data_IF_346666517986
#
_entry.id   IF_346666517986
#
_cell.length_a   1.000
_cell.length_b   1.000
_cell.length_c   1.000
_cell.angle_alpha   90.00
_cell.angle_beta   90.00
_cell.angle_gamma   90.00
#
_symmetry.space_group_name_H-M   'P 1'
#
loop_
_entity.id
_entity.type
_entity.pdbx_description
1 polymer ?
#
# COMPACT_ATOMS: atom_id res chain seq x y z
N UNK A 1 4.98 1.26 21.63
CA UNK A 1 5.11 0.08 21.08
C UNK A 1 4.29 0.48 19.59
N UNK A 2 5.38 0.86 18.86
CA UNK A 2 5.27 1.61 17.73
C UNK A 2 6.02 0.91 16.55
N UNK A 3 4.95 -0.25 16.17
CA UNK A 3 6.10 -1.01 16.15
C UNK A 3 4.94 -1.48 14.22
N UNK A 4 4.20 -0.74 13.76
CA UNK A 4 3.65 -1.26 12.50
C UNK A 4 4.47 -0.50 11.39
N UNK A 5 5.38 -0.18 10.66
CA UNK A 5 5.85 0.36 9.84
C UNK A 5 4.83 1.03 8.63
N UNK A 6 4.06 1.01 8.79
CA UNK A 6 2.65 1.06 7.92
C UNK A 6 2.24 2.18 8.36
N UNK A 7 2.12 3.34 7.39
CA UNK A 7 1.55 4.95 7.43
C UNK A 7 0.01 4.64 7.01
N UNK A 8 -0.73 5.40 7.84
CA UNK A 8 -2.05 5.98 7.23
C UNK A 8 -3.09 5.92 5.93
N UNK A 9 -1.79 6.13 5.22
CA UNK A 9 -1.96 6.70 3.85
C UNK A 9 -1.83 4.98 2.83
N UNK A 10 -1.22 4.23 3.66
CA UNK A 10 -1.20 2.84 2.79
C UNK A 10 -1.89 2.38 3.00
N UNK A 11 -2.73 2.38 4.76
CA UNK A 11 -4.23 1.73 5.00
C UNK A 11 -4.62 1.79 4.20
N UNK A 12 -5.40 2.99 4.10
CA UNK A 12 -6.56 3.99 3.04
C UNK A 12 -6.48 3.40 1.90
N UNK A 13 -5.27 3.24 1.32
CA UNK A 13 -5.15 2.70 0.15
C UNK A 13 -5.24 1.26 -0.10
N UNK A 14 -5.41 0.38 1.00
CA UNK A 14 -5.05 -0.82 0.81
C UNK A 14 -6.68 -1.40 0.95
N UNK A 15 -7.56 -0.63 2.01
CA UNK A 15 -8.89 -0.23 2.42
C UNK A 15 -9.75 -0.05 1.21
N UNK A 16 -9.29 0.98 0.70
CA UNK A 16 -10.19 0.94 -0.56
C UNK A 16 -9.67 0.08 -1.98
N UNK A 17 -8.72 -0.56 -2.26
CA UNK A 17 -8.41 -1.55 -3.14
C UNK A 17 -9.19 -2.70 -2.75
N UNK A 18 -9.00 -3.30 -1.33
CA UNK A 18 -9.89 -4.26 -0.95
C UNK A 18 -11.32 -3.89 -0.62
N UNK A 19 -11.81 -3.13 -0.89
CA UNK A 19 -13.22 -2.52 -0.34
C UNK A 19 -13.42 -2.88 0.90
N UNK A 20 -12.40 -2.93 2.39
CA UNK A 20 -12.49 -3.42 3.48
C UNK A 20 -12.61 -1.80 4.29
N UNK A 21 -12.86 -2.10 5.20
CA UNK A 21 -13.01 -1.12 6.86
C UNK A 21 -11.35 -0.92 6.91
N UNK A 22 -10.98 0.66 7.18
CA UNK A 22 -9.75 0.89 7.66
C UNK A 22 -8.86 0.02 8.73
N UNK A 23 -10.05 -0.31 9.94
CA UNK A 23 -9.45 -1.18 10.86
C UNK A 23 -9.50 -2.26 10.57
N UNK A 24 -9.72 -3.18 9.21
CA UNK A 24 -9.68 -4.37 8.77
C UNK A 24 -8.41 -3.76 8.06
N UNK A 25 -8.48 -3.06 7.35
CA UNK A 25 -7.01 -2.66 6.23
C UNK A 25 -5.47 -2.95 7.34
N UNK A 26 -5.59 -2.07 8.42
CA UNK A 26 -4.62 -1.62 9.48
C UNK A 26 -3.48 -3.54 9.56
N UNK A 27 -4.68 -4.14 10.50
CA UNK A 27 -4.92 -5.37 10.94
C UNK A 27 -3.63 -6.40 9.67
N UNK A 28 -4.97 -6.19 8.66
CA UNK A 28 -4.43 -7.36 7.51
C UNK A 28 -2.91 -6.55 6.77
N UNK A 29 -2.73 -5.44 6.83
CA UNK A 29 -1.64 -4.64 6.48
C UNK A 29 -0.25 -4.61 7.46
N UNK A 30 -0.52 -5.03 9.08
CA UNK A 30 0.53 -5.07 9.89
C UNK A 30 0.37 -6.69 9.44
N UNK A 31 -0.25 -7.32 9.17
CA UNK A 31 -0.18 -8.81 9.35
C UNK A 31 0.80 -8.98 7.58
N UNK A 32 1.03 -8.57 6.72
CA UNK A 32 1.21 -8.54 5.35
C UNK A 32 3.06 -8.03 5.75
N UNK A 33 2.91 -7.05 5.99
CA UNK A 33 4.44 -6.40 6.19
C UNK A 33 5.17 -7.43 6.69
N UNK A 34 4.92 -8.68 7.71
CA UNK A 34 5.87 -8.91 8.31
C UNK A 34 6.37 -10.65 7.55
N UNK A 35 5.90 -10.31 6.24
CA UNK A 35 6.57 -11.74 5.16
C UNK A 35 6.87 -10.50 4.00
N UNK A 36 7.64 -11.56 3.62
CA UNK A 36 8.15 -10.78 2.02
C UNK A 36 6.96 -10.85 0.92
N UNK A 37 5.88 -12.19 1.07
CA UNK A 37 4.57 -12.28 -0.02
C UNK A 37 4.02 -11.17 0.32
N UNK A 38 3.56 -10.98 1.75
CA UNK A 38 2.66 -9.88 1.94
C UNK A 38 3.24 -8.24 1.80
N UNK A 39 4.27 -8.21 1.44
CA UNK A 39 5.30 -6.79 1.16
C UNK A 39 4.96 -6.60 -0.23
N UNK A 40 5.09 -7.83 -1.33
CA UNK A 40 4.81 -8.00 -2.38
C UNK A 40 3.01 -7.81 -2.94
N UNK A 41 2.69 -8.61 -2.19
CA UNK A 41 0.99 -8.18 -2.40
C UNK A 41 1.03 -6.61 -2.25
N UNK A 42 1.18 -6.34 -1.24
CA UNK A 42 1.33 -4.85 -1.07
C UNK A 42 1.39 -3.95 -2.12
N UNK A 43 2.83 -4.36 -2.40
CA UNK A 43 3.21 -3.50 -3.76
C UNK A 43 2.82 -3.49 -5.24
N UNK A 44 1.94 -5.04 -5.15
CA UNK A 44 1.37 -5.13 -6.62
C UNK A 44 0.17 -4.39 -6.68
N UNK A 45 -0.65 -4.49 -5.26
CA UNK A 45 -2.24 -3.63 -5.05
C UNK A 45 -1.77 -2.02 -5.18
N UNK A 46 -0.70 -1.40 -4.82
CA UNK A 46 -0.69 0.27 -5.00
C UNK A 46 0.09 -0.09 -6.51
N UNK A 47 0.48 -0.55 -6.83
CA UNK A 47 0.95 -0.55 -8.61
C UNK A 47 -0.34 -0.40 -9.88
N UNK A 48 -1.30 -1.23 -9.09
CA UNK A 48 -2.50 -1.40 -9.85
C UNK A 48 -3.30 -0.48 -9.77
N UNK A 49 -3.84 0.14 -8.31
CA UNK A 49 -4.05 0.95 -8.12
C UNK A 49 -3.66 2.48 -8.89
N UNK A 50 -2.25 2.79 -8.85
CA UNK A 50 -1.90 3.66 -10.05
C UNK A 50 -2.38 3.54 -10.59
N UNK A 51 -2.38 2.44 -11.31
CA UNK A 51 -2.13 1.93 -12.85
C UNK A 51 -3.87 2.61 -13.28
N UNK A 52 -4.83 2.03 -12.65
CA UNK A 52 -6.39 2.32 -12.67
C UNK A 52 -6.23 3.96 -12.55
N UNK A 53 -5.94 4.55 -11.87
CA UNK A 53 -5.90 6.18 -11.76
C UNK A 53 -5.59 6.65 -12.73
N UNK A 54 -4.60 6.53 -13.27
CA UNK A 54 -3.73 6.67 -14.49
C UNK A 54 -4.92 6.30 -15.60
N UNK A 55 -5.58 5.78 -15.72
CA UNK A 55 -6.18 4.87 -16.97
C UNK A 55 -7.89 5.62 -16.53
N UNK A 56 -7.81 6.42 -15.27
CA UNK A 56 -9.11 6.82 -14.93
C UNK A 56 -9.40 8.27 -15.51
N UNK A 57 -7.51 9.17 -15.59
CA UNK A 57 -7.36 10.36 -15.64
C UNK A 57 -7.39 11.08 -14.24
N UNK A 58 -7.09 10.41 -13.14
CA UNK A 58 -6.99 10.99 -11.84
C UNK A 58 -5.43 10.90 -12.12
N UNK A 59 -5.05 11.92 -12.20
CA UNK A 59 -2.97 12.18 -12.34
C UNK A 59 -2.87 12.00 -10.92
N UNK A 60 -3.62 12.80 -10.11
CA UNK A 60 -3.31 13.76 -8.92
C UNK A 60 -3.33 12.31 -7.81
N UNK A 61 -4.49 11.00 -8.19
CA UNK A 61 -4.53 10.23 -7.33
C UNK A 61 -3.17 9.08 -7.61
N UNK A 62 -3.30 9.19 -8.83
CA UNK A 62 -1.78 8.17 -9.42
C UNK A 62 -0.23 9.02 -8.63
N UNK A 63 -0.51 10.28 -8.67
CA UNK A 63 0.80 10.94 -8.11
C UNK A 63 1.04 10.31 -6.87
N UNK A 64 -0.02 10.35 -6.17
CA UNK A 64 -0.45 10.12 -4.43
C UNK A 64 0.08 8.45 -4.40
N UNK A 65 -0.10 7.30 -4.87
CA UNK A 65 -0.39 6.37 -4.78
C UNK A 65 1.54 5.47 -5.32
N UNK A 66 1.59 6.38 -6.09
CA UNK A 66 3.26 6.17 -5.88
C UNK A 66 4.16 6.85 -5.49
N UNK A 67 3.98 8.03 -4.79
CA UNK A 67 4.67 8.68 -3.65
C UNK A 67 4.24 7.28 -2.12
N UNK A 68 3.54 7.14 -2.13
CA UNK A 68 2.77 5.95 -1.12
C UNK A 68 4.26 4.38 -1.57
N UNK A 69 3.55 4.25 -2.83
CA UNK A 69 4.47 2.97 -2.78
C UNK A 69 6.32 3.35 -2.86
N UNK A 70 7.14 4.08 -3.09
CA UNK A 70 7.62 4.45 -3.44
C UNK A 70 8.60 4.66 -1.98
N UNK A 71 7.67 5.58 -0.86
CA UNK A 71 7.65 5.07 0.46
C UNK A 71 8.02 3.89 1.20
N UNK A 72 6.71 2.81 1.02
CA UNK A 72 6.88 1.85 0.77
C UNK A 72 7.64 0.69 0.78
N UNK A 73 8.49 1.32 -0.44
CA UNK A 73 9.53 0.19 -1.30
C UNK A 73 10.64 0.41 -0.34
N UNK A 74 10.63 1.89 -0.11
CA UNK A 74 11.77 2.32 1.02
C UNK A 74 12.09 1.88 2.08
N UNK A 75 10.57 1.64 2.96
CA UNK A 75 11.08 1.30 4.37
C UNK A 75 11.15 -0.45 4.59
N UNK A 76 10.64 -1.22 3.25
CA UNK A 76 10.24 -2.47 3.23
C UNK A 76 11.04 -2.52 2.44
N UNK A 77 12.73 -2.86 1.66
CA UNK A 77 13.56 -3.20 0.80
C UNK A 77 13.28 -4.73 0.84
N UNK A 78 12.86 -5.03 -0.29
CA UNK A 78 12.96 -6.83 -0.39
C UNK A 78 14.37 -7.39 -0.52
N UNK A 79 14.84 -7.70 0.13
CA UNK A 79 15.95 -7.84 0.43
C UNK A 79 16.43 -9.15 -0.87
N UNK A 80 17.21 -9.26 -1.56
CA UNK A 80 17.28 -10.31 -2.70
C UNK A 80 17.44 -11.74 -1.72
#
# INVERSE_FOLDING_TARGET
MDYCDITDDEVDLLAEHDHIPAEVAVQLACSLVQTREGVRKICISLSELASDAIVDGRLDKAEHVLHVYAQFRSAHPLAH
#
